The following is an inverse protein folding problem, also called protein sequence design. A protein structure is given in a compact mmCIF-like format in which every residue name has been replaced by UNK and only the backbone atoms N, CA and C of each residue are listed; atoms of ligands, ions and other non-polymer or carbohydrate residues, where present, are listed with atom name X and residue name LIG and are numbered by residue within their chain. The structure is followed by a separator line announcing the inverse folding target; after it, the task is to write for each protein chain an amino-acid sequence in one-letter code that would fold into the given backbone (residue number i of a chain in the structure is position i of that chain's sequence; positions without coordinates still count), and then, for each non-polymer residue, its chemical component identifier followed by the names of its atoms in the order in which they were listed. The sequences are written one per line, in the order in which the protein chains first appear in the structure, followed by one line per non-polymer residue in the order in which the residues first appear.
data_IF_218759670176
#
_entry.id   IF_218759670176
#
_cell.length_a   1.000
_cell.length_b   1.000
_cell.length_c   1.000
_cell.angle_alpha   90.00
_cell.angle_beta   90.00
_cell.angle_gamma   90.00
#
_symmetry.space_group_name_H-M   'P 1'
#
loop_
_entity.id
_entity.type
_entity.pdbx_description
1 polymer ?
#
# COMPACT_ATOMS: atom_id res chain seq x y z
N UNK A 1 -3.77 3.54 5.37
CA UNK A 1 -3.10 2.46 5.45
C UNK A 1 -3.74 1.41 6.60
N UNK A 2 -4.47 0.47 5.29
CA UNK A 2 -5.71 -0.35 6.34
C UNK A 2 -6.78 0.83 7.07
N UNK A 3 -6.61 1.09 8.42
CA UNK A 3 -7.77 2.23 8.80
C UNK A 3 -6.56 2.91 9.84
N UNK A 4 -5.32 3.42 9.35
CA UNK A 4 -4.82 4.11 9.51
C UNK A 4 -4.38 5.38 8.43
N UNK A 5 -4.45 6.93 8.71
CA UNK A 5 -4.46 8.11 8.74
C UNK A 5 -2.82 8.25 8.20
N UNK A 6 -2.28 8.22 7.44
CA UNK A 6 -0.30 7.82 7.18
C UNK A 6 -0.07 9.26 6.37
N UNK A 7 -1.62 10.08 5.39
CA UNK A 7 -0.97 11.06 5.11
C UNK A 7 -2.86 12.05 4.86
N UNK A 8 -2.27 13.53 5.40
CA UNK A 8 -2.98 14.83 5.80
C UNK A 8 -2.85 15.75 5.17
N UNK A 9 -3.85 15.96 4.13
CA UNK A 9 -3.48 17.53 3.19
C UNK A 9 -2.04 17.44 2.62
N UNK A 10 -1.59 16.15 1.77
CA UNK A 10 -0.32 16.16 1.09
C UNK A 10 0.91 15.90 1.61
N UNK A 11 0.81 15.87 3.01
CA UNK A 11 1.84 15.60 4.03
C UNK A 11 1.60 14.41 4.83
N UNK A 12 2.64 14.20 5.70
CA UNK A 12 2.61 13.24 6.77
C UNK A 12 1.57 13.41 7.71
N UNK A 13 0.51 12.56 8.13
CA UNK A 13 -0.49 12.87 8.99
C UNK A 13 0.62 13.17 10.44
N UNK A 14 0.11 14.21 11.44
CA UNK A 14 0.64 14.77 12.35
C UNK A 14 0.97 13.60 13.30
N UNK A 15 -0.08 12.70 13.58
CA UNK A 15 -0.16 11.39 14.52
C UNK A 15 0.32 10.27 13.97
N UNK A 16 0.47 10.73 12.86
CA UNK A 16 1.28 8.69 12.03
C UNK A 16 2.79 8.25 13.05
N UNK A 17 2.75 7.53 13.44
CA UNK A 17 4.10 6.88 13.94
C UNK A 17 4.32 5.72 12.71
N UNK A 18 5.88 5.72 12.57
CA UNK A 18 6.20 4.26 12.28
C UNK A 18 5.93 2.96 12.71
N UNK A 19 5.72 2.89 13.52
CA UNK A 19 5.28 1.75 14.49
C UNK A 19 3.69 1.15 13.99
N UNK A 20 3.27 2.02 14.09
CA UNK A 20 1.81 1.92 13.34
C UNK A 20 1.85 1.14 11.89
N UNK A 21 2.15 1.88 11.36
CA UNK A 21 2.67 1.42 10.03
C UNK A 21 2.82 0.39 9.73
N UNK A 22 3.68 0.27 10.62
CA UNK A 22 4.67 -1.47 10.37
C UNK A 22 3.62 -2.44 10.50
N UNK A 23 2.55 -2.36 11.99
CA UNK A 23 1.71 -3.36 12.15
C UNK A 23 1.00 -3.72 11.02
N UNK A 24 0.32 -2.92 10.17
CA UNK A 24 -0.49 -2.86 9.03
C UNK A 24 0.32 -3.53 7.88
N UNK A 25 1.58 -3.15 7.89
CA UNK A 25 2.85 -3.90 6.81
C UNK A 25 2.76 -5.55 6.67
N UNK A 26 2.94 -6.09 7.84
CA UNK A 26 3.32 -7.14 8.75
C UNK A 26 2.21 -7.94 8.32
N UNK A 27 0.82 -7.51 7.78
CA UNK A 27 -0.78 -8.15 7.35
C UNK A 27 0.16 -8.42 6.25
N UNK A 28 -0.86 -10.15 6.25
CA UNK A 28 -1.36 -10.52 4.59
C UNK A 28 -1.85 -9.92 3.44
N UNK A 29 -3.15 -9.18 3.78
CA UNK A 29 -4.20 -8.47 2.64
C UNK A 29 -3.72 -7.28 3.45
N UNK A 30 -3.45 -6.10 2.60
CA UNK A 30 -3.29 -4.32 2.94
C UNK A 30 -4.09 -3.65 2.04
N UNK A 31 -5.07 -2.99 2.93
CA UNK A 31 -5.73 -1.92 2.17
C UNK A 31 -5.62 -1.11 2.26
N UNK A 32 -4.90 0.11 0.81
CA UNK A 32 -4.66 1.16 0.77
C UNK A 32 -5.91 1.81 0.08
N UNK A 33 -5.80 3.20 0.67
CA UNK A 33 -7.30 4.07 0.31
C UNK A 33 -6.58 5.15 0.21
N UNK A 34 -6.93 5.48 -1.21
CA UNK A 34 -6.49 7.47 -1.45
C UNK A 34 -7.88 8.13 -1.89
N UNK A 35 -8.08 9.30 -0.78
CA UNK A 35 -8.91 10.44 -1.34
C UNK A 35 -8.36 11.44 -1.80
N UNK A 36 -8.77 11.73 -2.80
CA UNK A 36 -8.36 12.87 -3.85
C UNK A 36 -8.81 14.32 -3.41
N UNK A 37 -10.34 13.79 -2.70
CA UNK A 37 -11.15 15.25 -2.50
C UNK A 37 -11.04 15.50 -4.08
N UNK A 38 -11.55 14.91 -4.97
CA UNK A 38 -12.02 15.98 -6.43
C UNK A 38 -13.37 15.33 -7.19
N UNK A 39 -14.36 14.95 -6.29
CA UNK A 39 -15.61 14.49 -6.76
C UNK A 39 -15.77 13.05 -6.14
N UNK A 40 -16.81 12.45 -6.74
CA UNK A 40 -17.38 10.94 -5.84
C UNK A 40 -17.07 10.15 -6.75
N UNK A 41 -15.98 9.99 -8.07
CA UNK A 41 -15.04 9.04 -8.87
C UNK A 41 -14.79 8.06 -7.89
N UNK A 42 -14.88 6.49 -7.80
CA UNK A 42 -14.27 5.86 -7.69
C UNK A 42 -13.76 4.59 -8.61
N UNK A 43 -12.58 4.33 -7.63
CA UNK A 43 -11.88 2.91 -8.88
C UNK A 43 -11.00 1.76 -7.58
N UNK A 44 -10.94 0.43 -7.88
CA UNK A 44 -10.62 -0.85 -7.03
C UNK A 44 -9.49 -1.04 -8.24
N UNK A 45 -8.50 -1.65 -7.86
CA UNK A 45 -7.66 -2.03 -7.74
C UNK A 45 -7.03 -3.07 -7.63
N UNK A 46 -6.78 -4.70 -7.45
CA UNK A 46 -6.06 -5.69 -6.80
C UNK A 46 -4.63 -5.81 -7.18
N UNK A 47 -3.46 -5.87 -6.17
CA UNK A 47 -2.25 -5.83 -6.91
C UNK A 47 -1.85 -6.64 -5.67
N UNK A 48 -0.62 -6.98 -5.81
CA UNK A 48 0.85 -7.79 -4.83
C UNK A 48 1.53 -7.11 -4.22
N UNK A 49 2.27 -7.10 -3.61
CA UNK A 49 4.01 -7.20 -3.36
C UNK A 49 5.11 -7.48 -4.47
N UNK A 50 6.09 -6.84 -4.44
CA UNK A 50 7.43 -7.17 -5.20
C UNK A 50 8.52 -7.95 -4.89
N UNK A 51 7.94 -9.41 -4.67
CA UNK A 51 8.69 -10.06 -4.43
C UNK A 51 10.22 -10.90 -5.09
N UNK A 52 10.93 -11.28 -3.99
CA UNK A 52 12.34 -11.97 -4.22
C UNK A 52 11.78 -13.37 -4.90
N UNK A 53 10.94 -13.49 -4.63
CA UNK A 53 10.45 -15.28 -5.63
C UNK A 53 10.04 -14.69 -6.88
N UNK A 54 9.35 -13.79 -6.66
CA UNK A 54 8.69 -13.06 -8.24
C UNK A 54 9.59 -12.84 -9.02
N UNK A 55 11.18 -12.55 -8.90
CA UNK A 55 11.99 -12.47 -9.00
C UNK A 55 13.13 -13.28 -9.57
N UNK A 56 13.06 -14.30 -8.84
CA UNK A 56 14.02 -15.89 -9.06
C UNK A 56 12.66 -16.74 -10.55
N UNK A 57 11.47 -16.75 -10.03
CA UNK A 57 10.58 -17.34 -10.76
C UNK A 57 11.05 -16.55 -12.18
N UNK A 58 11.01 -15.49 -12.35
CA UNK A 58 10.67 -14.94 -13.92
C UNK A 58 11.85 -14.83 -14.62
N UNK A 59 13.09 -14.64 -13.86
CA UNK A 59 14.37 -14.35 -14.33
C UNK A 59 14.96 -15.94 -14.11
N UNK A 60 14.52 -17.09 -14.01
CA UNK A 60 15.00 -18.60 -14.48
C UNK A 60 13.85 -18.77 -15.71
N UNK A 61 13.60 -18.11 -16.22
CA UNK A 61 12.67 -18.27 -17.56
C UNK A 61 13.63 -18.01 -18.66
N UNK A 62 14.56 -18.46 -19.48
CA UNK A 62 15.07 -18.13 -20.62
C UNK A 62 14.15 -18.07 -21.62
N UNK A 63 14.26 -17.55 -22.65
CA UNK A 63 12.97 -16.91 -23.71
C UNK A 63 12.95 -18.12 -24.42
#
# INVERSE_FOLDING_TARGET
LGEIEIVRGGARAPGYTEEAGSIVMAQEEILVRVRLGRGESAATVVTCDFSYDYVRINAEYRT
#
